data_IF_568172883209
#
_entry.id   IF_568172883209
#
_cell.length_a   1.000
_cell.length_b   1.000
_cell.length_c   1.000
_cell.angle_alpha   90.00
_cell.angle_beta   90.00
_cell.angle_gamma   90.00
#
_symmetry.space_group_name_H-M   'P 1'
#
loop_
_entity.id
_entity.type
_entity.pdbx_description
1 polymer ?
#
# COMPACT_ATOMS: atom_id res chain seq x y z
N UNK A 1 -16.41 -5.55 20.59
CA UNK A 1 -16.94 -5.87 19.14
C UNK A 1 -16.53 -4.18 18.89
N UNK A 2 -15.49 -4.13 18.41
CA UNK A 2 -15.45 -2.35 17.95
C UNK A 2 -15.81 -2.28 16.63
N UNK A 3 -17.03 -2.20 16.39
CA UNK A 3 -17.26 -1.52 14.90
C UNK A 3 -16.95 -0.45 13.87
N UNK A 4 -15.74 -0.77 13.02
CA UNK A 4 -15.48 0.80 12.70
C UNK A 4 -16.18 1.06 11.60
N UNK A 5 -17.43 1.99 12.01
CA UNK A 5 -18.00 2.74 10.95
C UNK A 5 -17.52 3.33 10.14
N UNK A 6 -17.19 2.57 9.12
CA UNK A 6 -16.77 3.55 8.36
C UNK A 6 -17.77 4.64 8.08
N UNK A 7 -17.47 6.25 7.56
CA UNK A 7 -17.85 7.20 6.98
C UNK A 7 -18.96 6.92 6.05
N UNK A 8 -20.42 7.72 6.53
CA UNK A 8 -21.28 7.35 5.32
C UNK A 8 -21.12 7.46 4.02
N UNK A 9 -19.79 8.52 3.52
CA UNK A 9 -19.26 8.68 2.59
C UNK A 9 -18.12 8.58 2.57
N UNK A 10 -17.79 7.94 1.50
CA UNK A 10 -15.91 7.75 1.25
C UNK A 10 -15.79 9.55 0.83
N UNK A 11 -14.92 10.12 1.29
CA UNK A 11 -14.38 11.13 0.59
C UNK A 11 -13.49 11.08 -0.60
N UNK A 12 -13.22 11.78 -1.51
CA UNK A 12 -12.92 11.65 -2.99
C UNK A 12 -11.39 11.53 -2.36
N UNK A 13 -10.36 11.01 -2.87
CA UNK A 13 -8.96 10.63 -2.53
C UNK A 13 -7.91 11.61 -3.87
N UNK A 14 -8.46 11.33 -4.78
CA UNK A 14 -7.95 12.40 -6.04
C UNK A 14 -7.55 13.67 -5.61
N UNK A 15 -8.46 14.39 -5.35
CA UNK A 15 -8.08 15.83 -4.76
C UNK A 15 -6.76 15.96 -3.69
N UNK A 16 -6.39 14.83 -3.17
CA UNK A 16 -5.30 15.27 -1.82
C UNK A 16 -4.07 14.90 -2.59
N UNK A 17 -4.39 13.63 -3.64
CA UNK A 17 -3.04 13.04 -4.50
C UNK A 17 -2.61 14.35 -5.09
N UNK A 18 -3.49 15.20 -6.47
CA UNK A 18 -3.50 16.11 -6.69
C UNK A 18 -2.60 17.28 -5.92
N UNK A 19 -3.54 17.58 -5.09
CA UNK A 19 -2.76 18.69 -4.24
C UNK A 19 -0.98 18.34 -3.90
N UNK A 20 -0.83 17.14 -3.85
CA UNK A 20 0.35 16.33 -3.06
C UNK A 20 1.06 16.30 -4.36
N UNK A 21 0.86 16.56 -5.58
CA UNK A 21 1.68 16.02 -7.02
C UNK A 21 1.92 14.43 -6.99
N UNK A 22 1.18 13.37 -6.28
CA UNK A 22 0.66 12.53 -6.51
C UNK A 22 0.27 11.53 -7.66
N UNK A 23 1.10 11.26 -8.65
CA UNK A 23 0.24 10.58 -10.07
C UNK A 23 -0.63 9.83 -9.82
N UNK A 24 -0.32 8.80 -9.17
CA UNK A 24 -1.47 7.76 -8.45
C UNK A 24 -0.72 6.86 -6.72
N UNK A 25 -1.47 5.97 -6.15
CA UNK A 25 -1.72 5.05 -5.18
C UNK A 25 -2.85 4.27 -5.40
N UNK A 26 -1.79 3.12 -4.73
CA UNK A 26 -3.09 1.90 -4.20
C UNK A 26 -3.62 1.80 -2.76
N UNK A 27 -4.53 1.60 -2.33
CA UNK A 27 -5.18 2.09 -1.34
C UNK A 27 -5.75 0.85 -1.00
N UNK A 28 -5.45 -0.35 0.29
CA UNK A 28 -5.61 -1.57 0.76
C UNK A 28 -6.41 -1.53 2.39
N UNK A 29 -7.66 -2.02 2.92
CA UNK A 29 -8.12 -1.85 4.00
C UNK A 29 -8.20 -3.25 4.33
N UNK A 30 -7.81 -3.50 5.41
CA UNK A 30 -8.05 -5.10 5.83
C UNK A 30 -8.05 -5.03 7.29
N UNK A 31 -9.08 -6.19 7.50
CA UNK A 31 -9.82 -6.51 8.87
C UNK A 31 -8.89 -8.01 9.05
N UNK A 32 -8.78 -8.25 10.06
CA UNK A 32 -7.60 -9.79 10.56
C UNK A 32 -8.08 -11.07 9.29
N UNK A 33 -9.29 -10.84 8.29
CA UNK A 33 -9.99 -11.63 7.95
C UNK A 33 -10.59 -11.52 6.25
N UNK A 34 -10.48 -10.31 6.54
CA UNK A 34 -11.01 -9.92 5.22
C UNK A 34 -10.85 -8.62 4.79
N UNK A 35 -10.47 -8.43 3.60
CA UNK A 35 -10.34 -7.33 3.16
C UNK A 35 -11.35 -6.62 2.45
N UNK A 36 -11.58 -5.27 3.34
CA UNK A 36 -12.47 -4.54 3.37
C UNK A 36 -13.04 -3.32 2.21
N UNK A 37 -11.90 -2.56 1.45
CA UNK A 37 -11.37 -1.96 0.54
C UNK A 37 -10.12 -1.97 -0.12
N UNK A 38 -10.21 -1.99 -1.34
CA UNK A 38 -9.13 -2.02 -2.58
C UNK A 38 -9.92 -1.00 -3.60
N UNK A 39 -8.94 0.05 -4.00
CA UNK A 39 -8.87 1.01 -4.56
C UNK A 39 -7.64 1.20 -5.45
N UNK A 40 -7.49 1.32 -6.65
CA UNK A 40 -6.23 2.18 -7.25
C UNK A 40 -6.94 3.24 -7.91
N UNK A 41 -5.67 4.35 -7.79
CA UNK A 41 -6.20 5.80 -8.07
C UNK A 41 -4.67 6.28 -8.24
N UNK A 42 -5.31 6.97 -9.95
CA UNK A 42 -4.43 7.66 -10.99
C UNK A 42 -3.70 6.89 -11.89
N UNK A 43 -2.43 7.07 -11.81
CA UNK A 43 -1.27 6.40 -12.89
C UNK A 43 -0.28 6.21 -11.92
N UNK A 44 0.53 5.47 -13.07
CA UNK A 44 2.15 5.11 -12.44
C UNK A 44 3.14 6.54 -12.65
N UNK A 45 2.62 6.93 -13.22
CA UNK A 45 3.84 8.06 -13.92
C UNK A 45 2.84 9.09 -14.19
N UNK A 46 3.85 10.65 -13.95
CA UNK A 46 3.21 11.57 -14.02
C UNK A 46 2.44 12.15 -15.52
N UNK A 47 2.06 12.69 -15.95
CA UNK A 47 1.64 13.27 -17.66
C UNK A 47 2.81 13.51 -18.72
N UNK A 48 4.07 13.18 -18.43
CA UNK A 48 4.80 13.81 -19.08
C UNK A 48 5.13 12.22 -20.23
N UNK A 49 4.85 11.04 -20.11
CA UNK A 49 4.82 9.76 -20.59
C UNK A 49 3.57 9.13 -21.06
N UNK A 50 3.07 9.12 -22.78
CA UNK A 50 2.09 8.57 -22.91
C UNK A 50 2.70 6.64 -23.58
N UNK A 51 1.92 6.17 -23.60
CA UNK A 51 0.69 6.21 -22.61
C UNK A 51 0.25 5.73 -21.47
N UNK A 52 -0.41 6.42 -20.74
CA UNK A 52 -0.03 6.64 -18.80
C UNK A 52 -1.43 5.28 -18.66
N UNK A 53 -0.25 4.53 -17.97
CA UNK A 53 -0.66 3.64 -16.94
C UNK A 53 -1.45 3.22 -15.98
N UNK A 54 -2.90 3.17 -15.50
CA UNK A 54 -3.71 3.31 -14.42
C UNK A 54 -2.89 2.32 -13.81
N UNK A 55 -3.30 2.82 -12.25
CA UNK A 55 -2.97 2.03 -11.22
C UNK A 55 -4.25 0.94 -11.00
N UNK A 56 -3.68 -0.57 -11.24
CA UNK A 56 -4.49 -1.81 -10.52
C UNK A 56 -3.78 -1.90 -9.66
N UNK A 57 -4.57 -1.72 -8.30
CA UNK A 57 -4.09 -1.87 -6.50
C UNK A 57 -4.02 -3.49 -6.62
N UNK A 58 -4.48 -4.85 -7.65
CA UNK A 58 -3.99 -5.90 -7.47
C UNK A 58 -2.83 -6.30 -7.98
N UNK A 59 -2.30 -5.73 -9.27
CA UNK A 59 -0.78 -5.65 -10.23
C UNK A 59 0.17 -4.72 -9.89
N UNK A 60 -0.39 -3.56 -9.94
CA UNK A 60 0.55 -2.45 -9.86
C UNK A 60 1.82 -2.63 -9.00
N UNK A 61 2.81 -2.94 -9.23
CA UNK A 61 3.99 -2.74 -8.41
C UNK A 61 4.40 -1.33 -8.00
N UNK A 62 5.14 -1.59 -6.37
CA UNK A 62 5.81 -0.42 -6.05
C UNK A 62 6.49 -0.87 -5.25
N UNK A 63 7.51 0.35 -5.17
CA UNK A 63 8.81 0.06 -4.33
C UNK A 63 8.36 0.62 -3.07
N UNK A 64 9.06 -0.94 -2.01
CA UNK A 64 8.11 -0.81 -0.15
C UNK A 64 9.36 0.42 0.39
N UNK A 65 10.62 1.13 -0.44
CA UNK A 65 11.28 1.84 0.49
C UNK A 65 11.37 1.21 1.84
N UNK A 66 11.31 2.62 2.86
CA UNK A 66 11.76 1.56 4.66
C UNK A 66 10.78 0.27 5.28
N UNK A 67 9.94 0.36 4.50
CA UNK A 67 8.78 -1.19 4.90
C UNK A 67 9.61 -2.25 4.66
N UNK A 68 10.52 -2.01 3.83
CA UNK A 68 11.33 -3.44 3.59
C UNK A 68 11.72 -3.48 4.80
N UNK A 69 12.01 -3.13 5.58
CA UNK A 69 13.06 -2.97 7.04
C UNK A 69 11.91 -4.34 7.56
N UNK A 70 10.73 -4.23 8.24
CA UNK A 70 10.27 -5.14 9.13
C UNK A 70 10.17 -6.65 8.11
N UNK A 71 10.49 -7.00 6.58
CA UNK A 71 10.64 -8.37 6.01
C UNK A 71 12.27 -8.38 6.81
N UNK A 72 13.08 -7.51 6.41
CA UNK A 72 14.64 -8.07 7.02
C UNK A 72 14.68 -8.66 8.53
N UNK A 73 14.00 -8.03 9.09
CA UNK A 73 13.91 -8.06 10.72
C UNK A 73 13.35 -9.66 10.80
N UNK A 74 12.05 -9.13 10.43
CA UNK A 74 11.72 -10.91 10.56
C UNK A 74 12.13 -12.19 10.29
N UNK A 75 13.23 -11.95 8.93
CA UNK A 75 14.25 -12.75 8.20
C UNK A 75 15.54 -13.09 9.16
N UNK A 76 15.95 -11.89 9.95
CA UNK A 76 16.99 -12.19 11.03
C UNK A 76 16.16 -13.00 12.12
N UNK A 77 15.15 -12.80 12.76
CA UNK A 77 14.62 -13.74 13.86
C UNK A 77 14.45 -14.97 13.69
N UNK A 78 13.91 -15.05 12.45
CA UNK A 78 13.83 -16.65 12.19
C UNK A 78 14.87 -17.25 11.81
N UNK A 79 16.49 -16.77 11.63
CA UNK A 79 17.72 -16.95 11.68
C UNK A 79 18.04 -17.14 13.38
N UNK A 80 17.77 -16.63 13.87
CA UNK A 80 17.64 -16.92 15.49
C UNK A 80 17.04 -17.57 16.08
N UNK A 81 15.69 -17.87 15.90
CA UNK A 81 14.74 -18.95 16.30
C UNK A 81 15.15 -20.56 15.81
N UNK A 82 16.25 -20.63 14.11
CA UNK A 82 16.89 -21.71 14.39
C UNK A 82 18.38 -21.83 14.62
N UNK A 83 18.70 -20.95 15.54
CA UNK A 83 20.09 -20.73 16.28
C UNK A 83 20.69 -20.41 15.56
N UNK A 84 20.61 -19.96 14.08
CA UNK A 84 21.65 -19.59 12.44
C UNK A 84 22.43 -18.39 13.18
N UNK A 85 21.33 -17.48 14.06
CA UNK A 85 22.47 -16.48 13.91
C UNK A 85 22.34 -15.48 15.63
N UNK A 86 22.98 -15.56 16.05
CA UNK A 86 22.72 -14.32 17.61
C UNK A 86 23.07 -13.49 17.42
N UNK A 87 21.93 -12.41 18.00
CA UNK A 87 22.01 -10.91 18.09
C UNK A 87 22.56 -10.38 19.12
#
# INVERSE_FOLDING_TARGET
DHQFKCPPAKPPIQPFLDDAYIPGAAIMVVKPNEVIYVEGIGYHSPPISEPRQPIDPLTSIFVLGSMSKTFIVVAGMQMVELNRLNL
#
